data_IF_449399965417
#
_entry.id   IF_449399965417
#
_cell.length_a   1.000
_cell.length_b   1.000
_cell.length_c   1.000
_cell.angle_alpha   90.00
_cell.angle_beta   90.00
_cell.angle_gamma   90.00
#
_symmetry.space_group_name_H-M   'P 1'
#
loop_
_entity.id
_entity.type
_entity.pdbx_description
1 polymer ?
#
# COMPACT_ATOMS: atom_id res chain seq x y z
N UNK A 1 15.72 30.38 22.68
CA UNK A 1 16.70 29.73 22.36
C UNK A 1 17.21 28.80 23.55
N UNK A 2 17.30 27.50 22.81
CA UNK A 2 17.86 26.51 23.82
C UNK A 2 19.93 26.69 24.56
N UNK A 3 20.31 27.99 24.22
CA UNK A 3 21.66 27.95 24.55
C UNK A 3 22.70 26.90 24.53
N UNK A 4 22.33 25.85 23.66
CA UNK A 4 23.38 24.80 23.23
C UNK A 4 22.84 24.18 22.10
N UNK A 5 24.08 23.28 21.15
CA UNK A 5 23.65 22.87 20.18
C UNK A 5 22.97 21.67 20.23
N UNK A 6 22.18 21.35 19.09
CA UNK A 6 21.11 20.06 19.03
C UNK A 6 22.73 18.84 18.51
N UNK A 7 21.84 17.61 19.27
CA UNK A 7 22.26 16.24 19.02
C UNK A 7 22.23 15.49 18.18
N UNK A 8 20.59 15.64 17.62
CA UNK A 8 20.56 14.84 16.36
C UNK A 8 18.51 15.68 16.20
N UNK A 9 18.96 15.40 14.97
CA UNK A 9 17.83 16.28 14.36
C UNK A 9 17.01 15.03 13.42
N UNK A 10 15.66 14.58 13.08
CA UNK A 10 14.85 13.47 13.13
C UNK A 10 13.92 13.79 11.89
N UNK A 11 14.18 13.77 10.73
CA UNK A 11 13.94 13.85 9.37
C UNK A 11 12.40 13.23 9.42
N UNK A 12 11.57 12.35 9.91
CA UNK A 12 10.87 11.29 10.60
C UNK A 12 10.53 10.03 9.15
N UNK A 13 9.65 9.92 8.92
CA UNK A 13 9.33 8.84 7.73
C UNK A 13 8.87 9.82 6.30
N UNK A 14 8.06 8.69 5.81
CA UNK A 14 7.48 9.57 4.40
C UNK A 14 8.00 8.97 3.16
N UNK A 15 9.40 7.73 3.84
CA UNK A 15 9.71 7.16 2.05
C UNK A 15 8.51 6.39 1.59
N UNK A 16 7.97 6.59 0.49
CA UNK A 16 6.69 5.74 -0.09
C UNK A 16 7.70 4.38 -0.83
N UNK A 17 6.29 4.03 -1.38
CA UNK A 17 6.24 2.91 -2.03
C UNK A 17 5.37 2.95 -3.25
N UNK A 18 5.15 2.22 -4.21
CA UNK A 18 4.38 2.02 -5.25
C UNK A 18 3.27 1.13 -4.73
N UNK A 19 2.14 1.62 -4.90
CA UNK A 19 0.85 1.04 -4.27
C UNK A 19 0.28 1.04 -5.35
N UNK A 20 -0.20 1.63 -6.64
CA UNK A 20 -0.86 1.23 -7.84
C UNK A 20 -0.31 1.08 -8.65
N UNK A 21 -0.54 0.00 -10.06
CA UNK A 21 -0.41 0.39 -11.39
C UNK A 21 0.14 1.73 -11.73
N UNK A 22 1.14 2.12 -12.44
CA UNK A 22 1.96 3.39 -12.82
C UNK A 22 2.93 4.03 -11.68
N UNK A 23 2.88 3.73 -10.50
CA UNK A 23 3.48 4.39 -9.84
C UNK A 23 5.10 3.70 -9.64
N UNK A 24 5.90 4.67 -9.64
CA UNK A 24 7.45 4.23 -9.52
C UNK A 24 7.51 4.00 -8.17
N UNK A 25 8.62 2.75 -8.23
CA UNK A 25 10.04 3.51 -6.27
C UNK A 25 10.18 4.23 -6.43
N UNK A 26 10.48 4.42 -4.84
CA UNK A 26 11.80 5.34 -4.51
C UNK A 26 13.21 5.39 -5.52
N UNK A 27 13.59 6.03 -5.92
CA UNK A 27 14.70 5.65 -6.56
C UNK A 27 15.95 5.84 -4.97
N UNK A 28 15.98 5.06 -4.72
CA UNK A 28 17.28 5.08 -3.86
C UNK A 28 18.70 5.23 -3.94
N UNK A 29 19.16 5.58 -5.10
CA UNK A 29 20.57 5.76 -5.64
C UNK A 29 20.45 7.58 -5.96
N UNK A 30 19.45 8.05 -6.25
CA UNK A 30 19.19 9.41 -6.34
C UNK A 30 19.21 9.64 -4.60
N UNK A 31 18.31 9.35 -3.57
CA UNK A 31 18.07 9.51 -2.53
C UNK A 31 19.80 9.36 -1.76
N UNK A 32 20.84 8.18 -1.77
CA UNK A 32 21.58 8.07 -1.54
C UNK A 32 22.80 9.58 -2.32
N UNK A 33 22.78 9.98 -3.49
CA UNK A 33 23.38 10.90 -4.08
C UNK A 33 23.36 12.47 -3.38
N UNK A 34 21.80 12.19 -2.64
CA UNK A 34 21.88 13.51 -2.44
C UNK A 34 22.28 14.03 -0.88
N UNK A 35 23.26 12.74 -0.38
CA UNK A 35 23.22 13.09 1.10
C UNK A 35 24.49 13.25 1.73
N UNK A 36 25.18 13.47 0.64
CA UNK A 36 26.73 14.48 0.89
C UNK A 36 26.52 16.22 1.04
N UNK A 37 24.86 16.39 0.16
CA UNK A 37 24.69 17.88 0.34
C UNK A 37 23.85 18.33 1.20
N UNK A 38 23.10 17.47 1.83
CA UNK A 38 23.06 17.90 3.32
C UNK A 38 23.45 17.68 4.14
N UNK A 39 24.55 17.01 4.47
CA UNK A 39 25.79 16.91 5.44
C UNK A 39 26.34 18.11 5.21
N UNK A 40 26.58 18.22 3.92
CA UNK A 40 27.32 19.88 3.73
C UNK A 40 26.23 21.17 4.58
N UNK A 41 25.04 21.36 4.18
CA UNK A 41 24.19 22.22 4.76
C UNK A 41 23.90 21.86 6.60
N UNK A 42 23.89 20.98 6.76
CA UNK A 42 23.63 20.51 8.44
C UNK A 42 25.53 21.01 9.28
N UNK A 43 26.22 21.10 8.30
CA UNK A 43 27.96 21.06 9.03
C UNK A 43 27.98 23.15 8.61
N UNK A 44 26.71 23.43 7.72
CA UNK A 44 27.79 24.85 7.79
C UNK A 44 26.74 25.75 8.86
N UNK A 45 25.73 24.98 9.93
CA UNK A 45 25.29 25.30 10.72
C UNK A 45 25.95 25.00 12.44
N UNK A 46 26.54 26.28 12.98
CA UNK A 46 27.06 26.09 14.27
C UNK A 46 26.37 25.20 15.63
N UNK A 47 25.14 25.38 15.66
CA UNK A 47 24.05 24.74 16.22
C UNK A 47 23.62 23.31 15.77
N UNK A 48 23.87 22.85 14.61
CA UNK A 48 24.01 21.53 14.49
C UNK A 48 24.04 20.85 13.74
N UNK A 49 25.74 21.04 13.48
CA UNK A 49 26.57 20.89 12.43
C UNK A 49 27.43 19.19 13.29
N UNK A 50 27.21 18.98 14.52
CA UNK A 50 27.84 18.03 15.13
C UNK A 50 25.93 16.87 15.40
N UNK A 51 25.24 17.39 14.52
CA UNK A 51 23.98 16.51 15.03
C UNK A 51 24.21 15.32 14.17
N UNK A 52 23.32 14.24 15.12
CA UNK A 52 22.91 12.89 14.31
C UNK A 52 21.43 13.20 12.95
N UNK A 53 21.65 12.45 11.65
CA UNK A 53 20.06 12.87 11.16
C UNK A 53 19.95 11.05 11.37
N UNK A 54 18.25 11.72 11.59
CA UNK A 54 18.02 9.95 11.18
C UNK A 54 16.59 10.12 10.66
N UNK A 55 16.25 8.88 10.03
CA UNK A 55 15.08 9.08 9.20
C UNK A 55 14.47 7.03 10.19
N UNK A 56 13.22 7.93 9.42
CA UNK A 56 12.28 6.72 10.29
C UNK A 56 11.48 5.78 9.51
N UNK A 57 11.66 4.60 8.66
CA UNK A 57 11.13 4.68 7.12
C UNK A 57 10.09 3.18 8.06
N UNK A 58 8.82 3.52 8.44
CA UNK A 58 8.22 2.38 8.25
C UNK A 58 7.59 2.00 6.99
N UNK A 59 6.89 2.17 6.33
CA UNK A 59 6.05 1.61 5.09
C UNK A 59 6.75 1.22 4.43
N UNK A 60 8.04 2.36 4.20
CA UNK A 60 8.77 2.00 2.95
C UNK A 60 9.30 0.33 2.95
N UNK A 61 9.92 -0.32 4.29
CA UNK A 61 10.39 -1.28 4.69
C UNK A 61 9.00 -2.14 5.42
N UNK A 62 8.42 -2.05 5.88
CA UNK A 62 7.28 -2.81 6.09
C UNK A 62 6.39 -3.21 4.93
N UNK A 63 5.84 -2.47 3.61
CA UNK A 63 4.65 -2.71 2.95
C UNK A 63 4.94 -3.59 1.63
N UNK A 64 6.27 -3.70 0.91
CA UNK A 64 6.35 -4.49 -0.16
C UNK A 64 6.63 -5.91 0.62
N UNK A 65 6.71 -6.23 1.58
CA UNK A 65 7.07 -7.57 2.35
C UNK A 65 5.66 -8.12 2.99
N UNK A 66 4.77 -7.45 2.57
CA UNK A 66 3.46 -8.61 2.92
C UNK A 66 2.55 -8.45 2.02
N UNK A 67 1.67 -9.69 2.15
CA UNK A 67 0.38 -9.86 1.11
C UNK A 67 -0.74 -9.96 2.02
N UNK A 68 -1.85 -9.75 1.76
CA UNK A 68 -2.92 -10.37 2.47
C UNK A 68 -4.12 -10.93 1.63
N UNK A 69 -4.29 -12.48 2.43
CA UNK A 69 -4.64 -13.39 1.72
C UNK A 69 -5.63 -13.43 1.97
N UNK A 70 -6.74 -13.51 1.05
CA UNK A 70 -8.64 -13.80 1.56
C UNK A 70 -9.39 -15.34 0.85
N UNK A 71 -9.96 -15.83 1.27
CA UNK A 71 -10.73 -17.20 0.51
C UNK A 71 -12.24 -16.13 0.09
N UNK A 72 -12.05 -16.72 -1.06
CA UNK A 72 -13.46 -16.37 -1.77
C UNK A 72 -14.74 -17.23 -0.95
N UNK A 73 -15.43 -16.66 -0.62
CA UNK A 73 -16.92 -17.18 -0.03
C UNK A 73 -17.98 -17.70 -0.97
N UNK A 74 -17.86 -16.47 -1.39
CA UNK A 74 -19.50 -16.43 -3.11
C UNK A 74 -18.73 -16.01 -4.23
N UNK A 75 -19.48 -16.23 -5.41
CA UNK A 75 -19.94 -15.11 -6.79
C UNK A 75 -21.24 -15.16 -6.83
N UNK A 76 -21.81 -13.78 -7.01
CA UNK A 76 -22.95 -13.52 -7.28
C UNK A 76 -23.17 -12.27 -8.13
N UNK A 77 -24.14 -12.34 -9.82
CA UNK A 77 -24.09 -11.30 -10.31
C UNK A 77 -25.28 -10.44 -9.89
N UNK A 78 -25.06 -8.99 -9.37
CA UNK A 78 -26.46 -8.66 -9.61
C UNK A 78 -26.42 -6.86 -10.01
N UNK A 79 -27.48 -6.44 -10.94
CA UNK A 79 -27.39 -5.64 -11.79
C UNK A 79 -26.60 -5.53 -12.71
N UNK A 80 -25.80 -6.60 -13.14
CA UNK A 80 -24.82 -7.11 -14.20
C UNK A 80 -23.96 -6.54 -13.69
N UNK A 81 -23.46 -6.46 -12.49
CA UNK A 81 -22.20 -6.79 -11.77
C UNK A 81 -22.18 -7.56 -10.88
N UNK A 82 -20.88 -8.46 -11.36
CA UNK A 82 -20.06 -9.34 -10.84
C UNK A 82 -19.58 -8.94 -9.20
N UNK A 83 -20.42 -9.81 -8.07
CA UNK A 83 -19.36 -9.91 -6.92
C UNK A 83 -18.79 -10.79 -6.49
N UNK A 84 -17.96 -10.85 -6.20
CA UNK A 84 -16.78 -11.79 -5.74
C UNK A 84 -16.56 -11.37 -3.68
N UNK A 85 -17.71 -12.32 -2.72
CA UNK A 85 -17.92 -12.02 -1.67
C UNK A 85 -16.41 -12.83 -0.74
N UNK A 86 -15.32 -12.04 -0.46
CA UNK A 86 -14.45 -12.61 0.66
C UNK A 86 -14.71 -13.19 2.13
N UNK A 87 -13.91 -14.01 2.37
CA UNK A 87 -13.89 -13.93 4.30
C UNK A 87 -13.27 -13.00 5.28
N UNK A 88 -12.56 -12.25 4.12
CA UNK A 88 -11.50 -10.90 5.09
C UNK A 88 -12.52 -9.60 4.23
N UNK A 89 -12.12 -8.62 4.81
CA UNK A 89 -12.59 -7.46 3.80
C UNK A 89 -11.76 -6.14 4.68
N UNK A 90 -12.33 -4.91 4.67
CA UNK A 90 -12.05 -3.45 5.31
C UNK A 90 -11.94 -3.53 6.85
N UNK A 91 -12.53 -4.67 7.61
CA UNK A 91 -12.16 -5.06 9.07
C UNK A 91 -10.75 -5.62 9.18
N UNK A 92 -10.15 -5.85 7.95
CA UNK A 92 -8.45 -6.32 7.92
C UNK A 92 -7.85 -5.44 7.24
N UNK A 93 -8.59 -4.82 6.28
CA UNK A 93 -7.56 -4.34 5.49
C UNK A 93 -8.39 -2.80 4.97
N UNK A 94 -8.38 -1.74 5.90
CA UNK A 94 -9.02 -0.83 5.93
C UNK A 94 -8.42 0.48 4.23
N UNK A 95 -7.25 0.22 4.52
CA UNK A 95 -6.29 0.88 3.29
C UNK A 95 -6.83 0.59 1.94
N UNK A 96 -6.98 -0.74 2.00
CA UNK A 96 -7.61 -1.34 0.36
C UNK A 96 -8.61 -1.17 0.25
N UNK A 97 -9.63 -0.83 1.70
CA UNK A 97 -11.30 -0.43 1.22
C UNK A 97 -11.22 0.94 0.73
N UNK A 98 -9.91 2.12 0.98
CA UNK A 98 -10.22 3.32 0.19
C UNK A 98 -10.71 4.15 1.25
N UNK A 99 -11.06 3.83 2.54
CA UNK A 99 -11.54 4.71 3.57
C UNK A 99 -10.76 4.83 4.57
N UNK A 100 -9.06 4.87 4.22
CA UNK A 100 -8.32 5.43 5.01
C UNK A 100 -7.47 6.41 4.82
N UNK A 101 -7.98 7.47 4.77
CA UNK A 101 -7.24 9.03 3.66
C UNK A 101 -7.47 9.39 2.27
N UNK A 102 -8.20 8.34 1.47
CA UNK A 102 -7.58 8.88 0.49
C UNK A 102 -8.98 9.48 -0.27
N UNK A 103 -8.28 10.34 -1.37
CA UNK A 103 -9.59 11.53 -1.74
C UNK A 103 -9.89 10.50 -2.95
N UNK A 104 -9.47 9.79 -3.40
CA UNK A 104 -10.24 8.86 -4.99
C UNK A 104 -9.72 7.37 -4.33
N UNK A 105 -10.48 6.58 -4.78
CA UNK A 105 -10.50 5.12 -4.03
C UNK A 105 -9.61 4.71 -5.34
N UNK A 106 -8.47 4.05 -5.82
CA UNK A 106 -7.62 3.22 -6.46
C UNK A 106 -7.79 1.97 -5.77
N UNK A 107 -7.69 0.88 -6.51
CA UNK A 107 -7.39 -0.97 -6.69
C UNK A 107 -6.09 -0.97 -6.04
N UNK A 108 -5.81 -1.45 -5.09
CA UNK A 108 -4.37 -1.68 -4.42
C UNK A 108 -4.50 -3.16 -5.45
N UNK A 109 -3.14 -3.75 -6.11
CA UNK A 109 -2.82 -4.76 -7.11
C UNK A 109 -3.26 -6.13 -6.60
N UNK A 110 -4.53 -6.55 -7.05
CA UNK A 110 -5.03 -7.97 -6.72
C UNK A 110 -4.59 -9.26 -7.90
N UNK A 111 -4.49 -10.10 -7.01
CA UNK A 111 -4.22 -11.53 -7.99
C UNK A 111 -4.64 -12.56 -7.41
N UNK A 112 -4.79 -13.71 -8.02
CA UNK A 112 -5.57 -14.76 -7.58
C UNK A 112 -4.40 -15.79 -7.80
N UNK A 113 -3.32 -15.76 -6.39
CA UNK A 113 -2.34 -16.56 -6.87
C UNK A 113 -1.83 -17.87 -7.05
N UNK A 114 -3.16 -18.82 -7.56
CA UNK A 114 -3.26 -20.06 -8.04
C UNK A 114 -3.34 -20.25 -9.61
N UNK A 115 -3.83 -18.68 -10.13
CA UNK A 115 -4.24 -18.63 -11.05
C UNK A 115 -3.59 -17.59 -12.55
N UNK A 116 -1.81 -17.07 -11.49
CA UNK A 116 -1.29 -16.12 -12.21
C UNK A 116 -0.88 -16.25 -13.46
N UNK A 117 -1.18 -17.70 -14.14
CA UNK A 117 -0.86 -17.78 -15.58
C UNK A 117 -2.38 -17.96 -16.23
N UNK A 118 -3.59 -18.00 -15.65
CA UNK A 118 -4.81 -17.42 -16.77
C UNK A 118 -4.78 -16.19 -17.17
N UNK A 119 -5.89 -16.53 -18.23
CA UNK A 119 -6.60 -14.60 -18.93
C UNK A 119 -7.70 -14.34 -17.95
N UNK A 120 -7.47 -12.65 -18.05
CA UNK A 120 -8.85 -12.14 -17.56
C UNK A 120 -9.61 -12.48 -18.35
N UNK A 121 -10.86 -13.56 -17.74
CA UNK A 121 -12.02 -13.70 -18.46
C UNK A 121 -13.01 -12.62 -17.61
N UNK A 122 -13.11 -12.26 -16.79
CA UNK A 122 -13.94 -11.47 -16.01
C UNK A 122 -13.51 -9.76 -15.44
N UNK A 123 -14.84 -9.04 -15.27
CA UNK A 123 -14.39 -7.89 -14.48
C UNK A 123 -15.40 -8.00 -13.26
N UNK A 124 -14.71 -8.02 -12.31
CA UNK A 124 -15.29 -8.00 -10.96
C UNK A 124 -15.59 -7.19 -10.05
N UNK A 125 -16.22 -6.76 -8.89
CA UNK A 125 -16.18 -5.99 -7.69
C UNK A 125 -15.83 -7.16 -6.43
N UNK A 126 -14.85 -6.79 -5.55
CA UNK A 126 -14.09 -7.80 -4.71
C UNK A 126 -14.71 -6.86 -3.61
N UNK A 127 -14.95 -7.26 -2.29
CA UNK A 127 -15.99 -7.25 -1.08
C UNK A 127 -15.96 -7.97 -0.51
N UNK A 128 -15.80 -7.72 0.96
CA UNK A 128 -16.08 -8.02 2.36
C UNK A 128 -17.13 -8.46 2.48
N UNK A 129 -17.08 -9.43 4.43
CA UNK A 129 -18.61 -10.05 4.87
C UNK A 129 -19.48 -8.98 5.60
N UNK A 130 -19.00 -7.74 5.65
CA UNK A 130 -19.06 -6.46 6.33
C UNK A 130 -20.76 -5.80 5.84
N UNK A 131 -22.10 -6.35 6.26
CA UNK A 131 -23.30 -5.45 6.04
C UNK A 131 -22.98 -3.96 5.93
N UNK A 132 -21.95 -3.43 5.12
CA UNK A 132 -21.54 -2.34 4.24
C UNK A 132 -21.25 -2.23 3.60
N UNK A 133 -22.05 -1.25 2.13
CA UNK A 133 -21.31 -0.78 1.18
C UNK A 133 -19.59 -0.15 1.15
N UNK A 134 -19.51 0.02 2.08
CA UNK A 134 -17.94 0.72 2.13
C UNK A 134 -17.13 -0.71 2.45
N UNK A 135 -17.31 -2.20 2.52
CA UNK A 135 -16.72 -3.06 2.61
C UNK A 135 -15.93 -3.70 1.25
N UNK A 136 -15.11 -2.58 0.77
CA UNK A 136 -15.13 -3.08 -1.01
C UNK A 136 -14.06 -2.96 -1.24
N UNK A 137 -13.03 -4.20 -1.60
CA UNK A 137 -11.58 -4.31 -1.84
C UNK A 137 -11.03 -3.22 -2.91
N UNK A 138 -11.65 -3.69 -3.94
CA UNK A 138 -11.80 -3.46 -5.14
C UNK A 138 -12.46 -3.26 -6.13
N UNK A 139 -13.03 -2.51 -6.91
CA UNK A 139 -13.80 -2.16 -7.60
C UNK A 139 -13.32 -2.61 -9.57
N UNK A 140 -14.23 -3.29 -10.19
CA UNK A 140 -13.86 -3.53 -11.64
C UNK A 140 -12.71 -4.13 -12.08
N UNK A 141 -12.28 -4.92 -11.22
CA UNK A 141 -10.62 -5.79 -11.30
C UNK A 141 -11.57 -6.98 -12.33
N UNK A 142 -9.85 -6.81 -13.08
CA UNK A 142 -10.18 -7.77 -14.37
C UNK A 142 -9.29 -9.36 -13.85
N UNK A 143 -9.88 -9.89 -13.66
CA UNK A 143 -9.26 -11.17 -12.77
C UNK A 143 -9.78 -12.19 -13.38
N UNK A 144 -9.42 -13.38 -13.63
CA UNK A 144 -9.38 -14.76 -14.05
C UNK A 144 -11.17 -15.22 -13.15
N UNK A 145 -11.79 -16.19 -13.97
CA UNK A 145 -12.83 -16.31 -13.56
C UNK A 145 -12.54 -17.19 -12.16
N UNK A 146 -13.27 -16.51 -10.83
CA UNK A 146 -13.19 -17.23 -9.71
C UNK A 146 -14.42 -17.82 -9.06
N UNK A 147 -14.71 -18.80 -7.88
CA UNK A 147 -15.67 -19.61 -7.34
C UNK A 147 -14.93 -19.63 -6.12
N UNK A 148 -16.41 -19.93 -5.46
CA UNK A 148 -16.33 -20.91 -3.60
C UNK A 148 -14.66 -21.15 -3.33
N UNK A 149 -14.10 -20.67 -2.34
CA UNK A 149 -12.67 -21.44 -2.16
C UNK A 149 -11.67 -20.97 -2.91
N UNK A 150 -11.82 -20.49 -3.82
CA UNK A 150 -10.31 -19.90 -4.46
C UNK A 150 -9.83 -18.73 -3.63
N UNK A 151 -8.70 -18.20 -3.58
CA UNK A 151 -7.57 -17.73 -3.25
C UNK A 151 -7.51 -15.89 -3.78
N UNK A 152 -7.24 -14.84 -2.97
CA UNK A 152 -7.46 -13.75 -3.61
C UNK A 152 -6.22 -12.89 -2.67
N UNK A 153 -5.34 -12.80 -3.13
CA UNK A 153 -4.22 -12.09 -2.44
C UNK A 153 -4.17 -10.14 -3.00
N UNK A 154 -4.06 -9.30 -2.28
CA UNK A 154 -3.79 -7.64 -2.25
C UNK A 154 -2.30 -7.52 -1.71
N UNK A 155 -2.04 -6.99 -2.53
CA UNK A 155 -0.34 -7.17 -2.56
C UNK A 155 0.18 -5.93 -2.18
N UNK A 156 1.12 -5.91 -1.55
CA UNK A 156 1.90 -4.75 -0.41
C UNK A 156 0.94 -4.06 0.54
N UNK A 157 0.54 -5.35 1.68
CA UNK A 157 -0.22 -5.67 2.95
C UNK A 157 0.28 -5.65 4.02
#
# INVERSE_FOLDING_TARGET
MLGRPLETIDLGGGLGIPYFAGETPLDLAAVSAAIPDLKALVQAHPLIADAHIIVEPGRFLAGPGGIYVAEVNSVKTSRGTTFVVTDGGMHHHLAASGNLGQIVKRNYPIVAPAMMQADYEETATIVGPLCTPLDTLARNAALPKLKAGDLLAILQS
#
